data_IF_068641615779
#
_entry.id   IF_068641615779
#
_cell.length_a   1.000
_cell.length_b   1.000
_cell.length_c   1.000
_cell.angle_alpha   90.00
_cell.angle_beta   90.00
_cell.angle_gamma   90.00
#
_symmetry.space_group_name_H-M   'P 1'
#
loop_
_entity.id
_entity.type
_entity.pdbx_description
1 polymer ?
#
# COMPACT_ATOMS: atom_id res chain seq x y z
N UNK A 1 11.89 16.90 27.81
CA UNK A 1 11.91 15.57 28.86
C UNK A 1 10.61 14.84 28.34
N UNK A 2 9.45 15.59 28.65
CA UNK A 2 8.18 14.86 27.83
C UNK A 2 7.80 14.37 26.39
N UNK A 3 8.67 15.54 25.85
CA UNK A 3 8.62 14.28 24.10
C UNK A 3 9.13 13.15 24.05
N UNK A 4 10.44 12.54 24.72
CA UNK A 4 10.83 11.54 25.27
C UNK A 4 10.59 10.65 25.43
N UNK A 5 9.67 11.07 26.05
CA UNK A 5 8.84 9.71 27.03
C UNK A 5 7.35 9.86 25.87
N UNK A 6 7.04 10.57 25.15
CA UNK A 6 5.53 10.89 24.71
C UNK A 6 5.67 10.00 23.34
N UNK A 7 6.66 10.15 22.11
CA UNK A 7 7.28 10.27 21.11
C UNK A 7 7.06 8.45 20.94
N UNK A 8 8.06 7.61 21.62
CA UNK A 8 8.18 6.05 21.93
C UNK A 8 6.68 5.69 21.84
N UNK A 9 5.73 6.03 23.11
CA UNK A 9 4.74 5.59 22.77
C UNK A 9 3.55 5.88 21.55
N UNK A 10 3.41 7.12 21.42
CA UNK A 10 2.68 7.69 20.05
C UNK A 10 3.17 6.70 18.57
N UNK A 11 4.58 6.64 18.65
CA UNK A 11 4.93 5.68 17.43
C UNK A 11 4.92 4.16 17.48
N UNK A 12 4.52 3.76 18.95
CA UNK A 12 4.30 2.03 18.88
C UNK A 12 2.60 2.22 18.82
N UNK A 13 1.67 3.35 18.57
CA UNK A 13 0.51 3.20 18.29
C UNK A 13 0.31 3.57 17.51
N UNK A 14 0.55 4.54 16.44
CA UNK A 14 0.80 4.67 14.99
C UNK A 14 1.18 3.48 14.43
N UNK A 15 2.54 2.96 14.37
CA UNK A 15 2.78 1.61 13.85
C UNK A 15 1.70 0.41 14.05
N UNK A 16 1.20 0.57 15.33
CA UNK A 16 -0.10 -0.53 15.31
C UNK A 16 -1.34 -0.13 14.29
N UNK A 17 -1.86 0.86 14.24
CA UNK A 17 -3.05 1.49 13.20
C UNK A 17 -2.26 1.41 11.47
N UNK A 18 -1.29 1.72 11.57
CA UNK A 18 -0.49 1.02 10.22
C UNK A 18 -0.59 -0.56 9.78
N UNK A 19 -0.43 -0.90 10.68
CA UNK A 19 -0.52 -2.63 10.70
C UNK A 19 -2.00 -2.95 10.73
N UNK A 20 -2.46 -2.67 11.37
CA UNK A 20 -4.25 -2.75 11.40
C UNK A 20 -4.54 -2.53 9.97
N UNK A 21 -4.46 -1.40 9.33
CA UNK A 21 -4.75 -0.74 7.93
C UNK A 21 -4.53 -1.91 7.37
N UNK A 22 -3.07 -2.30 6.98
CA UNK A 22 -2.38 -3.16 6.09
C UNK A 22 -3.49 -4.10 6.30
N UNK A 23 -3.27 -4.79 7.18
CA UNK A 23 -4.09 -6.24 7.45
C UNK A 23 -5.47 -5.97 6.85
N UNK A 24 -6.43 -5.06 6.90
CA UNK A 24 -7.59 -4.96 6.85
C UNK A 24 -7.57 -4.75 5.26
N UNK A 25 -6.37 -4.38 4.20
CA UNK A 25 -6.36 -3.72 2.65
C UNK A 25 -6.03 -5.36 1.79
N UNK A 26 -5.46 -6.03 2.95
CA UNK A 26 -4.57 -7.47 2.70
C UNK A 26 -5.82 -8.30 2.66
N UNK A 27 -6.58 -7.93 3.54
CA UNK A 27 -7.76 -9.04 3.52
C UNK A 27 -9.04 -8.86 2.14
N UNK A 28 -9.42 -7.84 2.28
CA UNK A 28 -9.98 -7.14 1.18
C UNK A 28 -9.45 -7.33 -0.15
N UNK A 29 -8.41 -7.43 -0.34
CA UNK A 29 -7.81 -7.63 -1.80
C UNK A 29 -7.36 -8.66 -1.74
N UNK A 30 -7.43 -9.71 -1.15
CA UNK A 30 -7.50 -11.55 -0.94
C UNK A 30 -8.99 -11.53 -1.58
N UNK A 31 -9.95 -11.13 -0.81
CA UNK A 31 -11.56 -11.68 -0.55
C UNK A 31 -11.78 -11.36 -2.45
N UNK A 32 -11.51 -9.52 -3.20
CA UNK A 32 -11.43 -9.36 -3.96
C UNK A 32 -10.87 -10.45 -5.34
N UNK A 33 -9.70 -10.63 -4.87
CA UNK A 33 -8.99 -12.02 -5.53
C UNK A 33 -9.62 -13.52 -5.78
N UNK A 34 -10.39 -13.65 -4.57
CA UNK A 34 -11.21 -15.06 -4.54
C UNK A 34 -12.73 -15.03 -5.46
N UNK A 35 -13.52 -13.43 -5.28
CA UNK A 35 -14.61 -12.88 -5.62
C UNK A 35 -14.70 -12.98 -7.55
N UNK A 36 -13.43 -12.29 -7.91
CA UNK A 36 -13.19 -11.81 -9.05
C UNK A 36 -12.17 -13.10 -9.90
N UNK A 37 -12.18 -13.79 -10.85
CA UNK A 37 -10.98 -14.86 -11.79
C UNK A 37 -9.74 -13.56 -12.55
N UNK A 38 -10.29 -12.22 -11.84
CA UNK A 38 -8.89 -11.72 -12.46
C UNK A 38 -7.66 -11.98 -12.36
N UNK A 39 -6.69 -11.15 -13.42
CA UNK A 39 -5.56 -11.96 -13.37
C UNK A 39 -3.96 -11.80 -12.17
N UNK A 40 -4.15 -10.77 -11.54
CA UNK A 40 -3.81 -10.25 -10.63
C UNK A 40 -4.50 -9.04 -9.38
N UNK A 41 -4.36 -8.94 -8.40
CA UNK A 41 -4.60 -7.65 -7.91
C UNK A 41 -3.42 -7.45 -6.89
N UNK A 42 -3.26 -5.34 -7.05
CA UNK A 42 -2.46 -5.19 -6.42
C UNK A 42 -3.24 -3.83 -5.53
N UNK A 43 -2.93 -4.09 -4.27
CA UNK A 43 -3.19 -2.72 -3.34
C UNK A 43 -2.16 -1.50 -3.23
N UNK A 44 -2.84 -0.86 -3.54
CA UNK A 44 -2.42 0.88 -3.56
C UNK A 44 -3.13 1.55 -2.51
N UNK A 45 -2.42 2.69 -2.17
CA UNK A 45 -3.06 3.51 -1.36
C UNK A 45 -3.61 4.88 -2.03
N UNK A 46 -4.52 5.30 -2.29
CA UNK A 46 -5.31 6.37 -2.74
C UNK A 46 -5.79 7.28 -1.66
N UNK A 47 -4.44 8.25 -1.99
CA UNK A 47 -4.65 9.42 -1.11
C UNK A 47 -5.79 10.38 -1.08
N UNK A 48 -6.70 10.44 -1.99
CA UNK A 48 -7.68 11.19 -1.78
C UNK A 48 -8.93 10.52 -0.86
N UNK A 49 -9.23 9.32 -1.03
CA UNK A 49 -10.09 8.55 -0.60
C UNK A 49 -9.55 8.46 0.96
N UNK A 50 -8.40 8.46 1.29
CA UNK A 50 -7.65 7.98 2.05
C UNK A 50 -7.50 6.40 2.62
N UNK A 51 -7.73 5.57 2.05
CA UNK A 51 -8.33 4.01 1.94
C UNK A 51 -7.35 3.50 0.73
N UNK A 52 -7.14 1.95 0.80
CA UNK A 52 -6.45 1.17 -0.04
C UNK A 52 -7.96 0.77 -1.10
N UNK A 53 -7.06 1.28 -2.70
CA UNK A 53 -7.65 1.04 -3.82
C UNK A 53 -7.15 -0.11 -4.12
N UNK A 54 -7.59 -1.42 -4.57
CA UNK A 54 -7.91 -2.43 -4.95
C UNK A 54 -7.54 -2.59 -6.24
N UNK A 55 -6.47 -2.69 -7.17
CA UNK A 55 -6.54 -2.49 -8.31
C UNK A 55 -6.36 -3.82 -9.34
N UNK A 56 -6.26 -4.06 -10.70
CA UNK A 56 -6.10 -5.16 -11.86
C UNK A 56 -5.21 -4.65 -12.60
N UNK A 57 -4.88 -5.19 -13.39
CA UNK A 57 -4.81 -4.60 -14.81
C UNK A 57 -5.69 -4.70 -16.24
N UNK A 58 -6.52 -3.86 -16.68
CA UNK A 58 -6.84 -3.80 -17.92
C UNK A 58 -6.75 -5.31 -18.93
N UNK A 59 -7.70 -6.20 -18.94
CA UNK A 59 -7.47 -7.35 -19.44
C UNK A 59 -7.15 -7.19 -21.08
N UNK A 60 -8.11 -6.10 -21.40
CA UNK A 60 -7.99 -5.64 -23.16
C UNK A 60 -6.93 -4.76 -23.28
N UNK A 61 -5.96 -4.22 -22.96
CA UNK A 61 -5.14 -3.63 -23.10
C UNK A 61 -3.81 -4.11 -22.85
N UNK A 62 -3.43 -5.83 -23.08
CA UNK A 62 -1.95 -6.44 -22.85
C UNK A 62 -1.10 -6.55 -23.96
N UNK A 63 -1.62 -6.46 -24.99
CA UNK A 63 -0.90 -6.41 -26.42
C UNK A 63 0.38 -4.55 -26.18
N UNK A 64 -0.27 -3.74 -25.14
CA UNK A 64 0.55 -2.70 -25.21
C UNK A 64 1.73 -3.15 -24.01
N UNK A 65 2.60 -4.20 -24.07
CA UNK A 65 3.27 -4.58 -23.27
C UNK A 65 4.48 -3.52 -22.24
N UNK A 66 4.54 -2.38 -22.77
CA UNK A 66 5.06 -1.55 -22.21
C UNK A 66 4.48 -0.38 -21.74
N UNK A 67 3.13 -0.57 -21.29
CA UNK A 67 2.30 0.19 -20.66
C UNK A 67 0.95 0.07 -20.08
N UNK A 68 0.83 -0.96 -18.63
CA UNK A 68 -0.57 -1.24 -17.83
C UNK A 68 -1.19 -0.52 -17.06
N UNK A 69 -2.00 -0.14 -17.59
CA UNK A 69 -3.22 0.46 -17.03
C UNK A 69 -3.95 -0.23 -16.18
N UNK A 70 -3.31 0.42 -14.76
CA UNK A 70 -4.20 -0.29 -13.36
C UNK A 70 -5.62 0.26 -13.13
N UNK A 71 -6.58 -0.78 -13.16
CA UNK A 71 -8.38 -0.17 -13.25
C UNK A 71 -8.61 -0.33 -11.97
N UNK A 72 -9.57 0.50 -10.89
CA UNK A 72 -10.06 0.27 -9.65
C UNK A 72 -11.87 -0.86 -10.05
N UNK A 73 -11.63 -2.10 -9.75
CA UNK A 73 -12.96 -2.58 -10.06
C UNK A 73 -14.16 -1.90 -9.78
N UNK A 74 -14.92 -1.59 -10.37
CA UNK A 74 -16.77 -1.02 -9.86
C UNK A 74 -16.12 0.58 -9.88
N UNK A 75 -15.13 0.90 -10.23
CA UNK A 75 -15.24 2.35 -10.27
C UNK A 75 -14.20 2.63 -11.42
N UNK A 76 -14.55 3.14 -12.73
CA UNK A 76 -13.76 3.82 -13.79
C UNK A 76 -12.96 5.36 -13.82
N UNK A 77 -12.49 5.15 -12.81
CA UNK A 77 -11.39 5.97 -12.88
C UNK A 77 -10.37 5.41 -11.34
N UNK A 78 -8.92 5.35 -11.67
CA UNK A 78 -7.87 5.49 -11.24
C UNK A 78 -6.74 5.27 -12.34
N UNK A 79 -6.14 6.34 -12.57
CA UNK A 79 -5.32 6.87 -13.43
C UNK A 79 -3.90 6.76 -13.17
N UNK A 80 -3.02 5.66 -13.21
CA UNK A 80 -1.60 5.61 -13.28
C UNK A 80 -1.34 4.65 -14.05
N UNK A 81 -0.68 5.06 -14.76
CA UNK A 81 0.35 4.20 -15.83
C UNK A 81 1.52 3.56 -15.18
N UNK A 82 1.49 2.65 -15.51
CA UNK A 82 2.78 2.14 -14.59
C UNK A 82 4.09 1.60 -15.90
N UNK A 83 5.49 1.39 -15.98
CA UNK A 83 6.14 0.67 -17.58
C UNK A 83 5.74 -0.25 -17.61
N UNK A 84 5.83 -1.01 -16.35
CA UNK A 84 5.78 -2.43 -16.60
C UNK A 84 4.91 -3.01 -14.97
N UNK A 85 5.34 -4.31 -14.96
CA UNK A 85 4.46 -5.11 -13.80
C UNK A 85 5.21 -4.91 -12.76
N UNK A 86 6.77 -4.86 -12.81
CA UNK A 86 7.67 -4.08 -11.44
C UNK A 86 7.87 -3.57 -11.08
N UNK A 87 7.33 -2.18 -11.51
CA UNK A 87 7.01 -0.99 -11.61
C UNK A 87 5.77 -1.25 -10.66
N UNK A 88 4.53 -1.90 -10.77
CA UNK A 88 3.11 -1.56 -10.08
C UNK A 88 3.68 -2.12 -8.84
N UNK A 89 4.40 -3.87 -8.78
CA UNK A 89 4.86 -4.71 -7.59
C UNK A 89 5.47 -3.42 -6.54
N UNK A 90 6.74 -2.74 -7.36
CA UNK A 90 6.99 -2.08 -6.27
C UNK A 90 6.17 -1.03 -5.77
N UNK A 91 5.15 -0.03 -6.68
CA UNK A 91 4.28 0.76 -6.15
C UNK A 91 3.09 0.28 -5.05
N UNK A 92 3.08 -0.94 -5.03
CA UNK A 92 2.09 -1.60 -4.40
C UNK A 92 2.41 -2.01 -3.17
N UNK A 93 1.45 -1.66 -2.18
CA UNK A 93 1.80 -2.48 -0.52
C UNK A 93 1.29 -3.89 -0.62
N UNK A 94 0.61 -4.52 -1.57
CA UNK A 94 0.54 -5.68 -1.86
C UNK A 94 0.08 -6.11 -2.66
N UNK A 95 0.42 -7.19 -3.39
CA UNK A 95 -0.14 -7.90 -4.47
C UNK A 95 -0.94 -9.73 -4.15
N UNK A 96 -1.57 -10.26 -4.74
CA UNK A 96 -1.84 -11.29 -4.81
C UNK A 96 -1.07 -12.50 -5.69
N UNK A 97 -1.01 -13.60 -5.85
CA UNK A 97 -1.22 -14.35 -6.90
C UNK A 97 -1.42 -13.81 -8.33
N UNK A 98 -0.79 -14.47 -9.28
CA UNK A 98 -1.35 -14.17 -10.54
C UNK A 98 -1.93 -16.21 -10.85
N UNK A 99 -2.99 -15.24 -11.64
CA UNK A 99 -3.75 -17.11 -12.57
C UNK A 99 -2.48 -17.16 -13.13
N UNK A 100 -1.74 -16.85 -13.83
CA UNK A 100 -0.92 -17.53 -14.62
C UNK A 100 0.48 -17.56 -14.12
N UNK A 101 0.19 -18.59 -12.77
CA UNK A 101 1.28 -18.87 -11.72
C UNK A 101 2.66 -17.99 -11.20
N UNK A 102 2.69 -16.77 -11.44
CA UNK A 102 2.73 -15.95 -10.68
C UNK A 102 2.83 -16.02 -9.44
N UNK A 103 3.76 -16.06 -8.73
CA UNK A 103 4.16 -15.77 -6.97
C UNK A 103 3.26 -14.26 -6.49
N UNK A 104 2.55 -14.90 -5.22
CA UNK A 104 2.21 -13.64 -4.59
C UNK A 104 3.00 -13.23 -3.30
N UNK A 105 2.91 -12.14 -2.64
CA UNK A 105 3.33 -11.76 -1.33
C UNK A 105 3.68 -12.97 -0.50
N UNK A 106 2.30 -13.83 -0.07
CA UNK A 106 2.12 -14.67 0.75
C UNK A 106 3.04 -15.89 0.82
N UNK A 107 3.19 -16.14 -0.61
CA UNK A 107 4.31 -17.12 -0.80
C UNK A 107 5.95 -17.18 -0.25
N UNK A 108 6.37 -15.53 -0.22
CA UNK A 108 6.95 -15.46 0.53
C UNK A 108 7.31 -14.62 1.59
N UNK A 109 7.57 -14.56 3.08
CA UNK A 109 7.29 -14.14 4.34
C UNK A 109 8.18 -12.69 3.96
N UNK A 110 9.65 -12.77 3.45
CA UNK A 110 10.63 -11.79 3.16
C UNK A 110 9.77 -10.84 2.83
N UNK A 111 9.64 -10.53 1.77
CA UNK A 111 8.39 -10.23 0.18
C UNK A 111 7.05 -9.63 1.14
N UNK A 112 6.55 -10.28 2.07
CA UNK A 112 5.46 -9.65 2.69
C UNK A 112 5.87 -9.22 3.94
N UNK A 113 7.04 -9.46 4.63
CA UNK A 113 7.25 -8.60 6.01
C UNK A 113 8.26 -6.64 5.37
N UNK A 114 8.66 -6.63 3.70
CA UNK A 114 8.99 -6.10 3.03
C UNK A 114 8.10 -4.74 2.39
N UNK A 115 6.73 -5.36 2.25
CA UNK A 115 5.92 -4.93 2.13
C UNK A 115 4.81 -4.12 3.05
N UNK A 116 4.59 -4.63 4.01
CA UNK A 116 4.44 -3.83 5.01
C UNK A 116 5.19 -3.15 5.83
N UNK A 117 6.51 -3.14 5.67
CA UNK A 117 7.67 -2.10 5.80
C UNK A 117 7.07 -0.96 5.07
N UNK A 118 7.35 -1.02 3.75
CA UNK A 118 7.03 -0.30 3.18
C UNK A 118 5.95 1.00 3.17
N UNK A 119 4.62 -0.17 3.89
CA UNK A 119 3.54 0.72 4.01
C UNK A 119 3.46 1.63 5.62
N UNK A 120 4.57 0.87 6.50
CA UNK A 120 4.54 1.83 8.06
C UNK A 120 5.46 2.63 7.65
N UNK A 121 6.02 2.76 6.66
CA UNK A 121 7.49 3.89 6.53
C UNK A 121 6.18 5.21 5.85
N UNK A 122 5.86 4.74 4.98
CA UNK A 122 5.04 5.56 4.08
C UNK A 122 3.38 6.39 5.23
N UNK A 123 3.01 4.92 5.67
CA UNK A 123 1.98 5.86 6.98
C UNK A 123 2.47 7.06 7.95
N UNK A 124 4.02 6.27 8.79
CA UNK A 124 4.24 7.11 9.43
C UNK A 124 4.63 9.03 8.96
N UNK A 125 5.03 8.72 7.79
CA UNK A 125 5.94 9.65 6.94
C UNK A 125 4.50 11.14 6.35
N UNK A 126 3.47 9.83 5.91
CA UNK A 126 2.63 10.59 4.84
C UNK A 126 1.03 10.65 5.27
N UNK A 127 0.81 9.96 6.50
CA UNK A 127 -1.07 9.46 6.26
C UNK A 127 -0.80 9.98 7.71
N UNK A 128 0.13 9.75 8.75
CA UNK A 128 -0.02 10.11 9.99
C UNK A 128 -0.15 11.32 10.58
N UNK A 129 -1.66 12.10 10.66
CA UNK A 129 -1.22 13.12 11.30
C UNK A 129 -0.47 13.37 13.20
N UNK A 130 -0.56 12.60 13.32
CA UNK A 130 0.31 12.63 14.82
C UNK A 130 2.10 12.77 14.59
N UNK A 131 2.63 12.35 14.07
CA UNK A 131 3.53 11.83 13.05
C UNK A 131 4.08 13.14 12.82
N UNK A 132 3.21 13.71 11.98
CA UNK A 132 3.06 15.01 10.77
C UNK A 132 3.39 16.00 11.74
N UNK A 133 2.59 16.56 12.82
CA UNK A 133 2.82 17.29 13.90
C UNK A 133 4.09 17.23 14.54
N UNK A 134 4.47 16.18 15.28
CA UNK A 134 5.41 15.70 15.49
C UNK A 134 6.70 16.11 15.10
N UNK A 135 6.84 16.32 13.79
CA UNK A 135 7.56 16.65 12.74
C UNK A 135 8.05 17.92 12.81
N UNK A 136 6.72 18.78 12.43
CA UNK A 136 7.16 20.24 12.66
C UNK A 136 7.16 20.49 14.27
N UNK A 137 6.72 20.04 15.36
CA UNK A 137 7.26 20.46 16.27
C UNK A 137 8.48 20.34 16.58
N UNK A 138 9.05 19.40 16.04
CA UNK A 138 10.77 19.36 16.26
C UNK A 138 11.60 20.20 15.34
N UNK A 139 11.24 20.33 14.39
CA UNK A 139 11.29 21.42 13.29
C UNK A 139 11.48 22.63 13.98
N UNK A 140 10.54 23.26 13.97
CA UNK A 140 10.46 24.62 14.98
C UNK A 140 11.15 24.71 16.16
N UNK A 141 11.51 23.77 16.64
CA UNK A 141 12.52 23.70 18.17
C UNK A 141 13.86 23.43 17.77
N UNK A 142 14.14 22.75 16.77
CA UNK A 142 15.64 22.50 16.44
C UNK A 142 16.09 21.16 17.18
N UNK A 143 14.52 20.33 17.78
CA UNK A 143 14.87 19.19 18.24
C UNK A 143 15.24 18.06 16.95
N UNK A 144 16.33 17.37 16.88
CA UNK A 144 16.59 16.15 16.04
C UNK A 144 15.99 15.11 16.19
#
# INVERSE_FOLDING_TARGET
MLIAIYQPIVTRIELFRATRMWQKGVKATIAKYKECGAPRFYMLYDKSHKDFAIMTYDPNRKDMLAYRRLVQMGKWKASRYFKNVEDIKAASYYYTPSKWGAIGCDADNKVRAKKLKQWQEYYMYRVSTLMFKLRIYKKEHGID
#
